data_IF_306247182453
#
_entry.id   IF_306247182453
#
_cell.length_a   1.000
_cell.length_b   1.000
_cell.length_c   1.000
_cell.angle_alpha   90.00
_cell.angle_beta   90.00
_cell.angle_gamma   90.00
#
_symmetry.space_group_name_H-M   'P 1'
#
loop_
_entity.id
_entity.type
_entity.pdbx_description
1 polymer ?
#
# COMPACT_ATOMS: atom_id res chain seq x y z
N UNK A 1 37.30 -61.73 -28.31
CA UNK A 1 36.05 -62.06 -28.15
C UNK A 1 34.77 -61.42 -27.86
N UNK A 2 34.06 -60.99 -29.31
CA UNK A 2 33.13 -59.80 -29.14
C UNK A 2 31.91 -60.71 -28.55
N UNK A 3 31.09 -59.26 -28.19
CA UNK A 3 29.71 -59.55 -27.62
C UNK A 3 29.09 -58.13 -28.08
N UNK A 4 28.57 -57.81 -29.02
CA UNK A 4 27.32 -56.05 -28.76
C UNK A 4 26.00 -57.13 -29.08
N UNK A 5 25.16 -56.42 -28.21
CA UNK A 5 23.65 -56.57 -28.20
C UNK A 5 23.07 -55.32 -26.89
N UNK A 6 21.87 -55.06 -26.94
CA UNK A 6 21.06 -54.18 -28.04
C UNK A 6 20.55 -53.14 -27.31
N UNK A 7 20.19 -52.29 -28.47
CA UNK A 7 19.35 -51.03 -27.63
C UNK A 7 17.58 -50.91 -26.94
N UNK A 8 17.65 -50.41 -26.79
CA UNK A 8 16.08 -50.30 -26.36
C UNK A 8 15.74 -49.14 -26.29
N UNK A 9 15.67 -48.05 -26.90
CA UNK A 9 14.62 -46.75 -26.97
C UNK A 9 12.84 -47.14 -26.04
N UNK A 10 13.39 -46.50 -24.91
CA UNK A 10 11.50 -46.26 -24.40
C UNK A 10 11.38 -45.46 -24.39
N UNK A 11 10.62 -44.75 -25.56
CA UNK A 11 9.39 -43.39 -25.87
C UNK A 11 8.24 -43.72 -24.56
N UNK A 12 8.32 -43.06 -23.80
CA UNK A 12 6.98 -42.93 -22.99
C UNK A 12 6.55 -41.35 -23.59
N UNK A 13 5.65 -41.74 -24.15
CA UNK A 13 4.28 -40.68 -24.55
C UNK A 13 3.49 -40.85 -23.26
N UNK A 14 3.52 -39.73 -22.51
CA UNK A 14 3.17 -39.30 -21.19
C UNK A 14 2.16 -38.28 -21.71
N UNK A 15 1.46 -37.88 -22.56
CA UNK A 15 0.21 -36.81 -22.50
C UNK A 15 -0.80 -37.28 -21.09
N UNK A 16 -0.41 -36.01 -20.57
CA UNK A 16 -0.99 -35.47 -19.37
C UNK A 16 -2.16 -34.35 -20.22
N UNK A 17 -3.67 -34.52 -19.72
CA UNK A 17 -4.31 -33.36 -20.05
C UNK A 17 -3.64 -32.04 -19.19
N UNK A 18 -4.12 -30.88 -19.69
CA UNK A 18 -3.72 -29.57 -19.08
C UNK A 18 -4.34 -29.19 -17.62
N UNK A 19 -4.09 -29.74 -16.66
CA UNK A 19 -4.46 -29.49 -15.53
C UNK A 19 -5.30 -27.98 -14.84
N UNK A 20 -6.61 -27.68 -15.65
CA UNK A 20 -6.78 -26.10 -14.91
C UNK A 20 -6.22 -26.01 -13.44
N UNK A 21 -5.53 -25.06 -13.54
CA UNK A 21 -5.03 -24.34 -11.89
C UNK A 21 -6.21 -23.44 -11.53
N UNK A 22 -7.18 -24.36 -11.23
CA UNK A 22 -8.25 -23.41 -10.54
C UNK A 22 -7.54 -23.43 -8.93
N UNK A 23 -6.45 -22.16 -9.09
CA UNK A 23 -6.15 -21.58 -7.76
C UNK A 23 -7.78 -21.35 -7.30
N UNK A 24 -7.97 -22.04 -5.64
CA UNK A 24 -8.60 -22.07 -4.72
C UNK A 24 -7.92 -20.72 -4.51
N UNK A 25 -9.48 -20.15 -4.39
CA UNK A 25 -9.15 -18.64 -3.76
C UNK A 25 -9.56 -19.14 -2.64
N UNK A 26 -8.17 -19.47 -1.70
CA UNK A 26 -8.24 -19.72 -0.39
C UNK A 26 -8.31 -18.49 -0.10
N UNK A 27 -9.58 -18.19 0.33
CA UNK A 27 -10.11 -17.03 0.96
C UNK A 27 -8.88 -16.06 2.02
N UNK A 28 -8.78 -15.49 1.43
CA UNK A 28 -8.56 -13.63 2.91
C UNK A 28 -9.38 -13.63 3.61
N UNK A 29 -9.42 -14.05 4.70
CA UNK A 29 -10.21 -13.41 6.08
C UNK A 29 -10.14 -11.79 5.94
N UNK A 30 -11.50 -11.69 4.85
CA UNK A 30 -11.34 -9.83 4.77
C UNK A 30 -11.91 -9.36 3.98
N UNK A 31 -12.22 -10.23 3.05
CA UNK A 31 -13.58 -9.75 1.97
C UNK A 31 -15.06 -10.09 2.26
N UNK A 32 -14.96 -9.13 2.91
CA UNK A 32 -16.41 -8.67 3.22
C UNK A 32 -17.55 -8.79 1.82
N UNK A 33 -18.06 -9.26 1.76
CA UNK A 33 -19.04 -9.53 0.71
C UNK A 33 -18.43 -8.35 -0.88
N UNK A 34 -17.14 -8.26 -1.13
CA UNK A 34 -16.09 -7.58 -2.27
C UNK A 34 -16.40 -9.04 -3.14
N UNK A 35 -16.00 -8.85 -4.44
CA UNK A 35 -15.79 -9.38 -5.39
C UNK A 35 -14.57 -8.89 -6.23
N UNK A 36 -13.53 -10.36 -6.06
CA UNK A 36 -12.45 -9.97 -6.47
C UNK A 36 -12.12 -9.74 -7.97
N UNK A 37 -11.28 -8.67 -8.31
CA UNK A 37 -10.76 -8.08 -9.60
C UNK A 37 -9.83 -8.30 -10.18
N UNK A 38 -9.11 -9.28 -9.12
CA UNK A 38 -7.24 -9.22 -9.33
C UNK A 38 -6.43 -9.13 -8.31
N UNK A 39 -4.89 -8.87 -8.29
CA UNK A 39 -4.19 -8.78 -7.40
C UNK A 39 -2.78 -8.11 -8.46
N UNK A 40 -1.91 -7.02 -7.49
CA UNK A 40 -0.77 -6.41 -8.00
C UNK A 40 0.04 -7.53 -8.26
N UNK A 41 0.58 -7.46 -9.19
CA UNK A 41 2.00 -8.31 -9.49
C UNK A 41 2.63 -7.43 -8.92
N UNK A 42 3.90 -8.41 -7.80
CA UNK A 42 5.09 -7.84 -6.96
C UNK A 42 6.26 -8.47 -7.87
N UNK A 43 7.28 -7.81 -8.15
CA UNK A 43 8.49 -8.76 -8.82
C UNK A 43 9.39 -9.14 -7.50
N UNK A 44 9.59 -8.25 -6.32
CA UNK A 44 10.64 -8.44 -5.79
C UNK A 44 10.10 -8.04 -3.81
N UNK A 45 9.02 -7.36 -3.92
CA UNK A 45 8.35 -6.94 -2.54
C UNK A 45 7.82 -7.96 -2.05
N UNK A 46 7.95 -8.52 -0.56
CA UNK A 46 6.90 -9.81 -0.23
C UNK A 46 6.87 -9.29 1.05
N UNK A 47 6.70 -7.76 1.36
CA UNK A 47 6.01 -7.53 3.05
C UNK A 47 5.06 -6.81 2.76
N UNK A 48 4.23 -6.88 1.40
CA UNK A 48 2.82 -6.47 1.34
C UNK A 48 2.26 -7.20 0.34
N UNK A 49 0.96 -6.87 0.34
CA UNK A 49 0.01 -7.06 -0.75
C UNK A 49 -0.93 -6.33 -1.42
N UNK A 50 -1.30 -5.87 -2.70
CA UNK A 50 -2.53 -5.31 -3.00
C UNK A 50 -3.34 -6.33 -3.74
N UNK A 51 -4.63 -6.50 -3.03
CA UNK A 51 -5.70 -7.53 -3.42
C UNK A 51 -6.94 -6.18 -3.98
N UNK A 52 -7.10 -6.24 -5.56
CA UNK A 52 -8.39 -5.34 -5.93
C UNK A 52 -9.78 -6.08 -6.05
N UNK A 53 -10.29 -5.17 -6.05
CA UNK A 53 -12.49 -5.55 -5.89
C UNK A 53 -12.84 -4.96 -6.64
N UNK A 54 -14.19 -5.36 -7.29
CA UNK A 54 -14.57 -4.70 -8.06
C UNK A 54 -15.32 -3.29 -7.31
N UNK A 55 -15.64 -2.28 -8.26
CA UNK A 55 -16.01 -1.16 -7.52
C UNK A 55 -15.10 -0.14 -7.55
N UNK A 56 -13.49 -0.47 -7.56
CA UNK A 56 -12.40 0.17 -7.27
C UNK A 56 -11.54 0.17 -5.83
N UNK A 57 -12.26 -0.87 -5.15
CA UNK A 57 -11.52 -0.86 -3.98
C UNK A 57 -10.40 -2.19 -3.86
N UNK A 58 -9.55 -1.70 -3.02
CA UNK A 58 -8.32 -1.98 -2.82
C UNK A 58 -8.30 -2.36 -1.19
N UNK A 59 -7.54 -3.64 -1.15
CA UNK A 59 -6.80 -4.20 0.35
C UNK A 59 -5.69 -4.09 0.26
N UNK A 60 -5.14 -3.04 0.72
CA UNK A 60 -3.06 -3.28 1.02
C UNK A 60 -2.99 -4.33 2.18
N UNK A 61 -2.51 -5.05 2.35
CA UNK A 61 -2.10 -5.77 3.68
C UNK A 61 -0.51 -5.60 3.51
N UNK A 62 -0.48 -5.60 5.16
CA UNK A 62 1.33 -4.98 5.03
C UNK A 62 1.60 -5.68 6.30
N UNK A 63 2.98 -6.91 6.04
CA UNK A 63 3.33 -7.59 6.94
C UNK A 63 3.58 -7.34 8.11
N UNK A 64 3.00 -7.58 9.67
CA UNK A 64 3.36 -6.98 10.62
C UNK A 64 2.88 -5.60 10.98
N UNK A 65 1.88 -5.35 10.33
CA UNK A 65 1.23 -3.78 10.16
C UNK A 65 -0.12 -3.62 10.06
N UNK A 66 -0.51 -5.01 9.29
CA UNK A 66 -2.27 -4.87 9.39
C UNK A 66 -2.83 -5.24 8.18
N UNK A 67 -3.90 -4.79 7.79
CA UNK A 67 -4.67 -4.99 6.58
C UNK A 67 -5.68 -3.04 6.24
N UNK A 68 -5.15 -2.34 5.00
CA UNK A 68 -5.75 -1.19 5.07
C UNK A 68 -6.62 -1.59 3.40
N UNK A 69 -8.30 -0.92 3.99
CA UNK A 69 -8.62 -1.26 3.20
C UNK A 69 -9.33 0.29 2.56
N UNK A 70 -8.45 0.69 1.16
CA UNK A 70 -9.25 1.48 0.25
C UNK A 70 -10.46 1.80 -0.28
N UNK A 71 -11.29 2.54 -0.10
CA UNK A 71 -12.76 2.82 -0.20
C UNK A 71 -12.61 3.94 -1.57
N UNK A 72 -13.22 3.66 -2.92
CA UNK A 72 -13.65 5.29 -3.55
C UNK A 72 -14.03 6.05 -3.08
N UNK A 73 -13.58 7.09 -3.72
CA UNK A 73 -14.86 7.71 -3.78
C UNK A 73 -16.10 7.85 -3.57
N UNK A 74 -17.30 8.21 -2.79
CA UNK A 74 -18.35 8.28 -2.81
C UNK A 74 -18.61 6.27 -2.41
N UNK A 75 -18.16 5.98 -2.15
CA UNK A 75 -18.50 4.89 -2.12
C UNK A 75 -18.50 4.21 -0.48
N UNK A 76 -19.74 3.07 -0.42
CA UNK A 76 -20.38 2.54 0.93
C UNK A 76 -19.19 1.94 1.62
N UNK A 77 -18.75 1.64 2.91
CA UNK A 77 -17.61 1.36 3.46
C UNK A 77 -18.36 -0.12 3.64
N UNK A 78 -17.89 -1.13 3.23
CA UNK A 78 -18.48 -3.12 3.38
C UNK A 78 -18.98 -3.53 4.75
N UNK A 79 -19.99 -3.95 4.64
CA UNK A 79 -20.24 -5.03 6.13
C UNK A 79 -19.43 -6.04 6.31
N UNK A 80 -19.06 -6.56 7.58
CA UNK A 80 -18.24 -7.83 7.86
C UNK A 80 -17.05 -7.75 7.36
N UNK A 81 -16.28 -6.68 7.91
CA UNK A 81 -14.72 -7.08 7.32
C UNK A 81 -14.19 -7.11 9.28
N UNK A 82 -13.08 -7.18 9.29
CA UNK A 82 -12.54 -7.36 10.35
C UNK A 82 -12.22 -6.60 11.26
N UNK A 83 -12.78 -6.21 12.26
CA UNK A 83 -12.31 -5.51 13.51
C UNK A 83 -10.92 -4.72 13.47
N UNK A 84 -10.33 -5.14 13.23
CA UNK A 84 -8.79 -4.94 12.67
C UNK A 84 -8.28 -3.98 11.31
N UNK A 85 -9.23 -3.70 10.51
CA UNK A 85 -9.10 -3.74 9.19
C UNK A 85 -9.37 -1.84 9.18
N UNK A 86 -8.27 -1.08 8.88
CA UNK A 86 -8.36 0.18 8.73
C UNK A 86 -9.01 0.75 7.71
N UNK A 87 -9.69 1.34 7.86
CA UNK A 87 -10.80 1.85 6.11
C UNK A 87 -9.83 3.18 6.16
N UNK A 88 -9.39 3.48 4.64
CA UNK A 88 -9.14 4.47 4.26
C UNK A 88 -9.95 4.89 2.98
N UNK A 89 -10.53 6.40 3.87
CA UNK A 89 -11.63 6.58 2.20
C UNK A 89 -10.97 7.98 1.54
N UNK A 90 -11.37 7.40 0.31
CA UNK A 90 -10.44 8.24 -0.64
C UNK A 90 -11.23 9.67 -1.29
N UNK A 91 -10.44 10.43 -1.82
CA UNK A 91 -9.63 10.65 -1.86
C UNK A 91 -8.83 11.02 -0.35
N UNK A 92 -7.59 11.17 -0.37
CA UNK A 92 -6.82 11.28 1.28
C UNK A 92 -6.23 12.74 0.48
N UNK A 93 -6.67 13.87 1.44
CA UNK A 93 -6.33 15.30 0.92
C UNK A 93 -5.46 16.25 1.95
N UNK A 94 -5.49 15.74 3.57
CA UNK A 94 -5.30 16.07 4.34
C UNK A 94 -4.21 15.30 5.19
N UNK A 95 -3.20 14.70 4.43
CA UNK A 95 -2.40 13.83 5.24
C UNK A 95 -1.18 15.24 6.05
N UNK A 96 -0.51 14.36 7.07
CA UNK A 96 0.52 14.68 7.86
C UNK A 96 1.33 13.74 7.42
N UNK A 97 2.77 14.52 7.23
CA UNK A 97 4.03 13.44 7.01
C UNK A 97 5.02 14.12 7.64
N UNK A 98 5.21 13.24 8.37
CA UNK A 98 7.08 13.48 9.48
C UNK A 98 7.64 12.78 8.98
N UNK A 99 7.58 11.98 8.33
CA UNK A 99 8.89 10.94 7.13
C UNK A 99 9.06 11.51 6.53
N UNK A 100 10.48 12.68 6.76
CA UNK A 100 10.78 13.24 5.82
C UNK A 100 11.36 12.09 4.27
N UNK A 101 11.98 11.25 4.01
CA UNK A 101 12.00 10.47 3.47
C UNK A 101 10.77 9.96 2.77
N UNK A 102 10.27 9.97 2.74
CA UNK A 102 8.48 9.73 1.89
C UNK A 102 8.04 10.71 1.44
N UNK A 103 8.60 11.59 2.01
CA UNK A 103 7.96 13.06 0.93
C UNK A 103 8.45 13.41 -0.02
N UNK A 104 10.05 13.00 -0.06
CA UNK A 104 10.33 12.93 -1.96
C UNK A 104 9.56 12.13 -2.28
N UNK A 105 9.09 11.06 -2.03
CA UNK A 105 8.14 10.03 -2.82
C UNK A 105 7.18 10.22 -3.32
N UNK A 106 6.37 10.99 -2.22
CA UNK A 106 5.20 12.20 -2.77
C UNK A 106 5.43 13.12 -3.69
N UNK A 107 6.15 13.37 -3.96
CA UNK A 107 6.74 14.72 -4.46
C UNK A 107 7.37 13.82 -5.59
N UNK A 108 8.04 13.16 -6.08
CA UNK A 108 8.21 12.15 -6.87
C UNK A 108 7.00 11.47 -7.68
N UNK A 109 5.96 11.21 -7.03
CA UNK A 109 4.56 10.50 -7.74
C UNK A 109 3.28 11.74 -8.25
N UNK A 110 3.98 13.29 -7.66
CA UNK A 110 3.34 14.31 -8.42
C UNK A 110 2.40 14.24 -7.24
N UNK A 111 1.98 13.73 -5.69
CA UNK A 111 0.99 13.62 -4.81
C UNK A 111 1.57 14.85 -3.61
N UNK A 112 2.15 16.05 -4.53
CA UNK A 112 2.90 16.97 -2.91
C UNK A 112 0.98 17.83 -2.62
N UNK A 113 0.55 17.78 -3.07
CA UNK A 113 -1.23 18.29 -2.95
C UNK A 113 -1.98 17.62 -1.92
N UNK A 114 -1.89 16.30 -1.81
CA UNK A 114 -2.54 15.55 -0.92
C UNK A 114 -2.07 15.81 0.59
N UNK A 115 -0.48 16.80 0.44
CA UNK A 115 0.03 16.69 2.01
C UNK A 115 -0.48 17.90 2.36
N UNK A 116 -1.02 18.30 3.76
CA UNK A 116 -1.19 19.46 4.35
C UNK A 116 -0.40 20.30 5.45
N UNK A 117 0.04 18.97 6.27
CA UNK A 117 0.55 19.04 7.34
C UNK A 117 1.99 18.31 7.12
N UNK A 118 3.43 19.13 7.65
CA UNK A 118 4.42 18.02 8.03
C UNK A 118 5.25 18.22 8.84
N UNK A 119 6.07 17.53 9.13
CA UNK A 119 6.94 17.63 10.96
C UNK A 119 8.02 18.22 10.38
N UNK A 120 8.64 18.60 9.86
CA UNK A 120 9.90 19.52 9.17
C UNK A 120 9.61 20.90 8.95
N UNK A 121 10.28 21.67 9.61
CA UNK A 121 10.43 22.97 9.59
C UNK A 121 10.78 23.03 7.68
N UNK A 122 10.11 24.48 7.22
CA UNK A 122 10.93 25.09 6.17
C UNK A 122 12.40 24.82 5.79
N UNK A 123 12.92 25.92 7.04
CA UNK A 123 14.22 25.55 7.29
C UNK A 123 14.96 24.60 7.20
N UNK A 124 14.63 23.16 7.63
CA UNK A 124 15.14 22.02 7.52
C UNK A 124 14.97 21.45 6.59
N UNK A 125 14.26 21.67 5.44
CA UNK A 125 13.62 20.74 4.31
C UNK A 125 15.36 21.11 3.64
N UNK A 126 16.09 20.14 2.71
CA UNK A 126 16.77 19.87 1.93
C UNK A 126 16.14 20.53 0.19
N UNK A 127 14.90 19.77 -0.21
CA UNK A 127 14.03 20.17 -0.99
C UNK A 127 13.52 21.62 -1.51
N UNK A 128 13.96 22.44 -2.16
CA UNK A 128 14.04 23.68 -2.23
C UNK A 128 12.21 23.47 -2.10
N UNK A 129 11.66 23.45 -3.46
CA UNK A 129 9.98 23.00 -3.51
C UNK A 129 9.16 22.43 -2.61
N UNK A 130 9.87 21.94 -1.61
CA UNK A 130 9.04 21.40 -0.15
C UNK A 130 8.91 22.47 0.98
N UNK A 131 10.31 23.15 1.16
CA UNK A 131 10.54 24.41 1.75
C UNK A 131 9.58 25.43 1.55
N UNK A 132 9.79 25.97 0.54
CA UNK A 132 8.55 26.54 -0.32
C UNK A 132 7.23 26.69 -0.32
N UNK A 133 6.64 25.50 -0.13
CA UNK A 133 5.27 24.98 0.09
C UNK A 133 4.96 25.51 1.50
N UNK A 134 6.10 24.98 2.33
CA UNK A 134 5.98 25.08 3.41
C UNK A 134 5.75 26.62 4.22
N UNK A 135 6.40 27.66 3.48
CA UNK A 135 6.72 29.37 3.93
C UNK A 135 5.62 29.78 3.49
N UNK A 136 5.11 29.73 2.36
CA UNK A 136 4.03 29.90 2.04
C UNK A 136 2.47 29.49 2.52
N UNK A 137 2.97 28.35 3.68
CA UNK A 137 1.23 27.97 4.18
C UNK A 137 1.12 26.98 3.58
N UNK A 138 0.93 26.30 2.13
CA UNK A 138 0.32 25.31 1.36
C UNK A 138 0.63 24.43 2.21
N UNK A 139 1.65 23.77 2.81
CA UNK A 139 1.90 23.09 3.60
C UNK A 139 2.10 23.26 5.23
N UNK A 140 1.52 22.84 6.44
CA UNK A 140 1.34 24.10 7.69
C UNK A 140 2.31 23.27 8.27
N UNK A 141 3.15 23.55 9.19
CA UNK A 141 4.13 23.11 9.99
C UNK A 141 3.52 22.09 11.27
N UNK A 142 2.75 20.90 11.45
CA UNK A 142 1.99 20.11 12.31
C UNK A 142 3.07 19.66 13.51
N UNK A 143 4.38 20.40 13.83
CA UNK A 143 4.77 19.46 15.17
C UNK A 143 5.70 18.80 14.39
N UNK A 144 6.71 18.29 15.15
CA UNK A 144 7.37 17.46 14.62
C UNK A 144 7.16 15.96 15.11
N UNK A 145 7.95 14.92 14.61
CA UNK A 145 7.43 13.22 15.35
C UNK A 145 7.16 12.92 16.29
N UNK A 146 8.33 13.46 17.48
CA UNK A 146 7.99 13.25 18.47
C UNK A 146 7.42 14.78 19.39
N UNK A 147 6.78 15.43 18.89
CA UNK A 147 6.02 16.55 19.05
C UNK A 147 4.79 16.77 18.45
N UNK A 148 3.97 15.91 17.90
CA UNK A 148 2.66 16.83 16.92
C UNK A 148 2.25 17.54 17.46
N UNK A 149 1.92 18.30 16.63
CA UNK A 149 0.50 19.14 17.31
C UNK A 149 -0.93 18.45 17.03
N UNK A 150 -1.10 17.96 18.00
CA UNK A 150 -2.88 17.16 17.84
C UNK A 150 -3.93 18.17 17.44
N UNK A 151 -3.73 19.05 18.27
CA UNK A 151 -5.22 19.98 18.69
C UNK A 151 -5.31 20.67 16.70
N UNK A 152 -3.93 21.03 15.93
CA UNK A 152 -3.63 21.18 14.62
C UNK A 152 -4.30 19.79 13.86
N UNK A 153 -3.45 18.91 13.99
CA UNK A 153 -3.86 18.05 13.21
C UNK A 153 -5.57 17.44 12.93
N UNK A 154 -5.74 17.67 14.56
CA UNK A 154 -7.38 17.25 14.43
C UNK A 154 -8.24 18.79 13.72
N UNK A 155 -7.73 20.06 14.21
CA UNK A 155 -8.33 20.79 13.31
C UNK A 155 -8.61 20.86 11.90
N UNK A 156 -7.35 20.53 11.59
CA UNK A 156 -7.45 20.31 9.83
C UNK A 156 -8.04 18.88 9.10
N UNK A 157 -8.75 18.31 10.36
CA UNK A 157 -9.52 16.90 9.82
C UNK A 157 -8.13 16.07 9.04
N UNK A 158 -7.30 15.93 9.75
CA UNK A 158 -5.69 14.94 9.11
C UNK A 158 -6.89 13.45 8.66
N UNK A 159 -6.34 13.12 7.65
CA UNK A 159 -7.13 11.81 7.27
C UNK A 159 -5.72 10.82 7.12
N UNK A 160 -4.55 11.09 7.39
CA UNK A 160 -3.92 9.85 7.62
C UNK A 160 -2.44 10.56 7.99
N UNK A 161 -1.71 10.08 8.95
CA UNK A 161 -0.50 10.21 9.65
C UNK A 161 0.95 9.21 8.84
N UNK A 162 1.76 9.98 8.66
CA UNK A 162 2.68 9.07 8.01
C UNK A 162 3.86 9.42 8.43
N UNK A 163 4.50 8.59 9.42
CA UNK A 163 5.81 8.64 10.40
C UNK A 163 6.92 7.92 10.20
N UNK A 164 8.03 8.09 10.56
CA UNK A 164 9.00 7.14 10.26
C UNK A 164 8.59 6.15 11.95
N UNK A 165 9.28 5.38 11.59
CA UNK A 165 9.55 4.62 13.21
C UNK A 165 11.11 4.80 13.82
N UNK A 166 11.13 4.87 14.64
CA UNK A 166 12.22 5.23 15.41
C UNK A 166 13.38 4.08 15.74
N UNK A 167 14.40 4.12 14.84
CA UNK A 167 15.36 3.15 15.24
C UNK A 167 15.62 3.14 16.37
N UNK A 168 15.46 1.65 17.04
CA UNK A 168 15.58 1.69 18.58
C UNK A 168 17.10 1.09 19.15
#
# INVERSE_FOLDING_TARGET
MFCTAVLCVAVFAACAPPQDSNSEVTGSSGSAGLIPAGRMDLLYADQFSVDYYEGGYSLVTIKDSGEFLLVPEGAAVPEGLSEDTIILQLPLQNIYLAASAAMDLFRKLGALDSVRMTGTKASDWAIPEIAEMVESGQISYGGKYSAPDYEMLLSNSCDLAIESTMIY
#
